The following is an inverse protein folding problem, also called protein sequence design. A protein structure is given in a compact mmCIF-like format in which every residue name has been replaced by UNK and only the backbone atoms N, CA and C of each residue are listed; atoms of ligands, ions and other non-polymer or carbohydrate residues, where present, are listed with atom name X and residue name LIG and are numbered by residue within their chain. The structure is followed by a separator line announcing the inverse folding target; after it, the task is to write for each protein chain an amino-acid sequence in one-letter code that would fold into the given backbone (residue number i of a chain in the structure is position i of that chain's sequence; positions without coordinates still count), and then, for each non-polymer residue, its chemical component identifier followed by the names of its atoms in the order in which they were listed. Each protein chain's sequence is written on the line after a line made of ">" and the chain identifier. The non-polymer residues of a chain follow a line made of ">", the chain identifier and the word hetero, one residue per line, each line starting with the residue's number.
data_IF_027640309568
#
_entry.id   IF_027640309568
#
_cell.length_a   1.000
_cell.length_b   1.000
_cell.length_c   1.000
_cell.angle_alpha   90.00
_cell.angle_beta   90.00
_cell.angle_gamma   90.00
#
_symmetry.space_group_name_H-M   'P 1'
#
loop_
_entity.id
_entity.type
_entity.pdbx_description
1 polymer ?
#
# COMPACT_ATOMS: atom_id res chain seq x y z
N UNK A 1 -67.96 -7.84 19.96
CA UNK A 1 -66.07 -7.79 19.69
C UNK A 1 -65.59 -7.44 20.58
N UNK A 2 -64.34 -8.04 21.24
CA UNK A 2 -63.33 -6.86 21.99
C UNK A 2 -62.30 -6.51 20.95
N UNK A 3 -62.04 -4.99 20.73
CA UNK A 3 -60.86 -4.55 19.54
C UNK A 3 -59.88 -4.10 20.53
N UNK A 4 -59.23 -4.87 21.10
CA UNK A 4 -57.69 -4.99 21.54
C UNK A 4 -56.37 -4.57 20.64
N UNK A 5 -56.92 -3.66 19.32
CA UNK A 5 -55.60 -3.75 18.38
C UNK A 5 -55.13 -2.51 18.73
N UNK A 6 -53.90 -2.94 19.74
CA UNK A 6 -52.96 -1.53 20.02
C UNK A 6 -52.50 -0.51 18.91
N UNK A 7 -52.15 0.79 18.56
CA UNK A 7 -52.30 1.36 17.37
C UNK A 7 -50.51 1.47 17.53
N UNK A 8 -50.01 1.22 16.53
CA UNK A 8 -48.48 1.73 16.78
C UNK A 8 -48.07 2.97 17.01
N UNK A 9 -47.67 3.24 17.67
CA UNK A 9 -46.78 4.84 18.33
C UNK A 9 -45.69 5.14 17.76
N UNK A 10 -45.47 6.57 17.51
CA UNK A 10 -44.40 7.01 16.99
C UNK A 10 -43.92 7.86 18.31
N UNK A 11 -42.58 7.45 18.66
CA UNK A 11 -41.94 8.91 19.88
C UNK A 11 -41.15 9.64 18.83
N UNK A 12 -41.40 10.97 18.68
CA UNK A 12 -40.49 12.23 18.35
C UNK A 12 -39.49 12.68 19.08
N UNK A 13 -38.32 12.65 18.99
CA UNK A 13 -37.22 12.82 19.46
C UNK A 13 -37.35 14.45 19.20
N UNK A 14 -36.77 15.77 19.65
CA UNK A 14 -37.01 16.99 18.96
C UNK A 14 -35.64 17.86 19.54
N UNK A 15 -34.59 18.50 19.61
CA UNK A 15 -33.34 18.87 19.99
C UNK A 15 -33.71 20.39 19.78
N UNK A 16 -33.10 21.49 20.22
CA UNK A 16 -32.39 22.97 19.56
C UNK A 16 -30.96 22.83 19.66
N UNK A 17 -30.17 22.97 18.76
CA UNK A 17 -29.16 23.44 18.47
C UNK A 17 -28.96 25.00 19.13
N UNK A 18 -27.64 25.40 19.70
CA UNK A 18 -27.27 26.59 19.98
C UNK A 18 -26.94 27.94 18.94
N UNK A 19 -27.14 27.22 17.64
CA UNK A 19 -26.27 28.03 16.44
C UNK A 19 -28.02 28.69 16.14
N UNK A 20 -27.65 29.89 15.15
CA UNK A 20 -28.63 30.63 15.38
C UNK A 20 -29.92 30.09 14.27
N UNK A 21 -30.16 29.30 13.77
CA UNK A 21 -31.18 28.31 13.15
C UNK A 21 -32.04 27.54 13.67
N UNK A 22 -33.28 28.25 14.16
CA UNK A 22 -33.92 27.75 15.01
C UNK A 22 -35.05 26.69 15.29
N UNK A 23 -34.59 26.12 13.84
CA UNK A 23 -35.65 24.75 13.44
C UNK A 23 -35.09 23.76 14.46
N UNK A 24 -36.39 23.02 15.35
CA UNK A 24 -35.46 21.73 15.59
C UNK A 24 -35.36 20.17 14.91
N UNK A 25 -34.26 20.08 14.94
CA UNK A 25 -34.28 18.56 14.11
C UNK A 25 -35.36 17.60 15.16
N UNK A 26 -35.83 16.42 14.26
CA UNK A 26 -37.10 15.61 14.53
C UNK A 26 -36.21 14.47 14.06
N UNK A 27 -36.21 13.14 14.91
CA UNK A 27 -36.53 12.02 14.86
C UNK A 27 -37.82 11.35 15.22
N UNK A 28 -37.62 10.72 14.09
CA UNK A 28 -38.69 9.29 14.45
C UNK A 28 -38.72 8.36 14.59
N UNK A 29 -38.76 7.83 15.72
CA UNK A 29 -38.76 6.01 16.16
C UNK A 29 -39.96 5.31 15.93
N UNK A 30 -40.07 4.25 15.19
CA UNK A 30 -41.37 3.48 14.83
C UNK A 30 -42.02 3.57 13.30
N UNK A 31 -43.14 2.86 13.15
CA UNK A 31 -43.87 2.26 13.85
C UNK A 31 -43.77 1.36 15.01
N UNK A 32 -43.90 1.05 16.08
CA UNK A 32 -43.84 -0.30 16.69
C UNK A 32 -45.02 -0.50 17.45
N UNK A 33 -45.21 -1.88 17.74
CA UNK A 33 -46.14 -2.36 18.30
C UNK A 33 -46.02 -3.53 19.92
N UNK A 34 -46.60 -3.07 20.63
CA UNK A 34 -46.09 -3.77 22.15
C UNK A 34 -47.24 -4.80 22.25
N UNK A 35 -46.63 -6.04 22.32
CA UNK A 35 -47.67 -7.30 22.88
C UNK A 35 -48.07 -7.69 23.59
N UNK A 36 -49.51 -7.92 23.84
CA UNK A 36 -50.40 -8.24 25.48
C UNK A 36 -50.32 -7.10 26.52
N UNK A 37 -49.60 -5.49 26.09
CA UNK A 37 -50.19 -4.70 26.79
C UNK A 37 -49.19 -4.35 28.29
N UNK A 38 -47.99 -5.24 28.60
CA UNK A 38 -47.05 -5.23 29.43
C UNK A 38 -46.11 -3.97 29.05
N UNK A 39 -45.72 -3.38 29.79
CA UNK A 39 -44.10 -2.18 29.79
C UNK A 39 -43.30 -2.45 29.04
N UNK A 40 -43.28 -2.55 27.89
CA UNK A 40 -42.47 -2.66 27.27
C UNK A 40 -41.05 -1.42 27.18
N UNK A 41 -39.92 -1.84 27.06
CA UNK A 41 -38.74 -1.08 27.49
C UNK A 41 -37.66 -0.87 26.28
N UNK A 42 -38.10 0.87 26.01
CA UNK A 42 -37.34 1.35 24.20
C UNK A 42 -35.54 1.73 24.79
N UNK A 43 -35.04 0.71 24.04
CA UNK A 43 -33.74 0.95 24.27
C UNK A 43 -33.07 1.84 23.14
N UNK A 44 -32.46 3.02 23.20
CA UNK A 44 -31.95 3.70 21.96
C UNK A 44 -30.70 3.99 22.08
N UNK A 45 -29.88 4.07 20.87
CA UNK A 45 -28.69 4.34 20.80
C UNK A 45 -28.22 5.81 19.71
N UNK A 46 -27.74 6.63 20.76
CA UNK A 46 -27.67 7.75 19.82
C UNK A 46 -26.18 8.08 19.94
N UNK A 47 -26.01 8.99 18.96
CA UNK A 47 -24.03 9.38 18.66
C UNK A 47 -24.53 10.68 18.52
N UNK A 48 -23.01 11.66 19.09
CA UNK A 48 -22.84 12.96 18.62
C UNK A 48 -21.21 12.71 17.78
N UNK A 49 -21.64 13.55 16.50
CA UNK A 49 -20.32 13.60 15.49
C UNK A 49 -19.36 14.71 16.18
N UNK A 50 -18.29 14.97 15.81
CA UNK A 50 -17.13 16.25 15.59
C UNK A 50 -17.60 17.27 15.41
N UNK A 51 -18.80 17.19 14.43
CA UNK A 51 -19.35 18.30 13.80
C UNK A 51 -20.78 18.76 15.32
N UNK A 52 -20.77 18.43 15.83
CA UNK A 52 -21.74 18.76 16.52
C UNK A 52 -22.97 18.08 16.21
N UNK A 53 -23.22 17.30 15.43
CA UNK A 53 -24.88 16.90 14.80
C UNK A 53 -25.08 15.77 15.83
N UNK A 54 -26.28 15.63 16.21
CA UNK A 54 -26.72 14.19 16.93
C UNK A 54 -27.39 13.57 16.07
N UNK A 55 -27.46 11.69 15.95
CA UNK A 55 -28.23 10.92 15.26
C UNK A 55 -28.70 9.63 16.05
N UNK A 56 -29.54 8.90 15.25
CA UNK A 56 -29.88 7.90 16.18
C UNK A 56 -29.55 6.93 15.37
N UNK A 57 -28.71 6.28 16.19
CA UNK A 57 -27.92 4.88 15.18
C UNK A 57 -28.76 3.53 15.77
N UNK A 58 -29.41 3.57 16.27
CA UNK A 58 -30.75 2.77 16.44
C UNK A 58 -31.40 2.69 17.43
N UNK A 59 -32.58 1.80 17.18
CA UNK A 59 -33.55 1.91 18.51
C UNK A 59 -34.54 0.32 18.83
N UNK A 60 -34.34 -0.59 20.07
CA UNK A 60 -34.75 -1.62 20.48
C UNK A 60 -35.38 -1.72 21.35
N UNK A 61 -36.66 -2.38 20.65
CA UNK A 61 -37.85 -2.68 21.92
C UNK A 61 -37.62 -3.82 22.74
N UNK A 62 -37.42 -3.56 23.87
CA UNK A 62 -37.44 -5.35 24.84
C UNK A 62 -38.38 -5.52 25.69
N UNK A 63 -38.97 -6.47 25.07
CA UNK A 63 -40.17 -7.25 26.04
C UNK A 63 -39.98 -8.00 27.06
N UNK A 64 -40.32 -7.73 28.39
CA UNK A 64 -40.27 -9.06 29.71
C UNK A 64 -41.07 -10.11 29.61
N UNK A 65 -41.04 -11.19 28.85
CA UNK A 65 -42.15 -12.37 29.32
C UNK A 65 -41.66 -13.11 30.32
N UNK A 66 -43.24 -12.67 31.39
CA UNK A 66 -42.90 -14.11 32.44
C UNK A 66 -43.53 -15.00 31.77
N UNK A 67 -43.03 -16.19 31.41
CA UNK A 67 -43.36 -17.35 32.12
C UNK A 67 -44.20 -18.25 32.94
N UNK A 68 -45.37 -17.71 33.63
CA UNK A 68 -45.98 -18.62 34.22
C UNK A 68 -45.75 -20.47 33.72
N UNK A 69 -45.89 -21.09 34.92
CA UNK A 69 -45.34 -22.77 33.87
C UNK A 69 -46.75 -23.11 34.64
N UNK A 70 -47.84 -23.20 33.84
CA UNK A 70 -48.95 -24.18 34.26
C UNK A 70 -48.56 -25.81 34.61
N UNK A 71 -48.47 -26.60 35.74
CA UNK A 71 -48.21 -27.92 35.85
C UNK A 71 -49.56 -28.10 35.69
N UNK A 72 -49.61 -29.32 34.82
CA UNK A 72 -50.47 -29.89 33.88
C UNK A 72 -50.14 -31.77 33.66
N UNK A 73 -51.04 -32.32 34.18
CA UNK A 73 -51.05 -33.93 34.79
C UNK A 73 -52.44 -34.34 34.62
N UNK A 74 -53.28 -34.30 33.87
CA UNK A 74 -53.45 -35.20 32.59
C UNK A 74 -53.61 -36.54 32.98
N UNK A 75 -55.24 -37.07 32.73
CA UNK A 75 -55.44 -38.85 32.15
C UNK A 75 -56.45 -38.61 31.42
N UNK A 76 -56.70 -39.68 30.24
CA UNK A 76 -56.00 -40.33 29.69
C UNK A 76 -56.13 -40.85 28.77
N UNK A 77 -55.53 -41.45 27.83
CA UNK A 77 -54.86 -42.52 27.14
C UNK A 77 -56.14 -43.78 26.73
N UNK A 78 -55.52 -44.45 25.98
CA UNK A 78 -54.45 -44.98 24.83
C UNK A 78 -54.50 -45.06 23.17
N UNK A 79 -53.13 -44.87 22.71
CA UNK A 79 -53.00 -45.70 21.50
C UNK A 79 -53.81 -46.10 20.14
N UNK A 80 -53.60 -46.13 19.17
CA UNK A 80 -51.75 -47.17 19.20
C UNK A 80 -51.32 -47.53 17.44
N UNK A 81 -50.11 -47.76 16.98
CA UNK A 81 -49.53 -48.07 15.83
C UNK A 81 -49.22 -47.17 14.45
N UNK A 82 -47.81 -46.65 14.08
CA UNK A 82 -47.39 -47.76 13.18
C UNK A 82 -47.35 -47.00 12.07
N UNK A 83 -46.20 -46.27 11.14
CA UNK A 83 -45.65 -46.74 9.86
C UNK A 83 -44.77 -45.50 9.11
N UNK A 84 -43.65 -46.26 8.69
CA UNK A 84 -42.63 -45.07 7.76
C UNK A 84 -42.98 -44.03 7.07
N UNK A 85 -42.30 -43.05 6.28
CA UNK A 85 -41.01 -42.83 5.29
C UNK A 85 -40.87 -41.25 5.43
N UNK A 86 -39.47 -40.66 5.61
CA UNK A 86 -38.66 -40.87 4.31
C UNK A 86 -39.60 -39.87 3.37
N UNK A 87 -38.98 -38.69 3.42
CA UNK A 87 -38.13 -37.59 3.31
C UNK A 87 -37.16 -37.27 1.81
N UNK A 88 -36.78 -35.71 1.17
CA UNK A 88 -36.39 -35.63 0.22
C UNK A 88 -35.49 -34.25 -0.02
N UNK A 89 -34.36 -33.83 0.30
CA UNK A 89 -33.60 -33.11 0.15
C UNK A 89 -34.16 -31.82 -0.11
N UNK A 90 -33.40 -30.60 0.34
CA UNK A 90 -32.46 -29.67 0.42
C UNK A 90 -33.02 -28.63 -0.87
N UNK A 91 -32.24 -27.41 -0.96
CA UNK A 91 -30.61 -26.78 -1.14
C UNK A 91 -30.50 -26.10 -0.01
N UNK A 92 -29.44 -25.62 1.16
CA UNK A 92 -28.84 -24.82 1.63
C UNK A 92 -27.91 -23.55 0.29
N UNK A 93 -28.07 -22.92 1.16
CA UNK A 93 -27.22 -21.47 0.94
C UNK A 93 -27.07 -20.84 2.50
N UNK A 94 -25.67 -20.92 2.77
CA UNK A 94 -24.49 -20.54 3.42
C UNK A 94 -23.62 -19.19 3.33
N UNK A 95 -23.97 -18.08 4.44
CA UNK A 95 -22.88 -17.03 4.47
C UNK A 95 -21.77 -17.75 5.48
N UNK A 96 -20.27 -17.51 5.36
CA UNK A 96 -19.96 -16.92 6.39
C UNK A 96 -18.97 -15.53 6.59
N UNK A 97 -18.95 -14.31 7.02
CA UNK A 97 -18.54 -13.61 7.92
C UNK A 97 -17.31 -13.26 7.33
N UNK A 98 -16.07 -12.15 7.26
CA UNK A 98 -15.12 -12.10 8.49
C UNK A 98 -14.95 -10.46 9.02
N UNK A 99 -15.55 -10.23 9.98
CA UNK A 99 -14.54 -10.12 11.15
C UNK A 99 -12.72 -9.39 11.24
N UNK A 100 -13.63 -7.88 11.59
CA UNK A 100 -13.06 -6.90 13.34
C UNK A 100 -11.57 -6.39 12.83
N UNK A 101 -11.46 -5.45 14.05
CA UNK A 101 -11.73 -5.31 15.30
C UNK A 101 -11.23 -3.73 15.03
N UNK A 102 -11.82 -2.84 16.56
CA UNK A 102 -12.63 -3.00 17.94
C UNK A 102 -11.43 -2.12 18.98
N UNK A 103 -11.94 -1.15 19.42
CA UNK A 103 -11.22 -0.32 20.45
C UNK A 103 -12.64 1.19 20.67
N UNK A 104 -12.91 1.31 21.55
CA UNK A 104 -12.89 1.61 23.29
C UNK A 104 -11.39 2.18 24.28
N UNK A 105 -11.53 3.00 24.71
CA UNK A 105 -13.14 3.39 25.30
C UNK A 105 -12.47 4.77 26.18
N UNK A 106 -14.02 5.47 27.08
CA UNK A 106 -14.29 5.03 28.42
C UNK A 106 -13.18 5.06 29.41
N UNK A 107 -13.39 6.09 30.63
CA UNK A 107 -14.42 6.00 31.53
C UNK A 107 -14.16 7.40 32.96
N UNK A 108 -15.55 7.88 33.38
CA UNK A 108 -15.49 7.91 35.05
C UNK A 108 -14.92 9.10 35.38
N UNK A 109 -15.21 9.49 36.51
CA UNK A 109 -16.97 9.28 37.19
C UNK A 109 -16.13 10.73 38.59
N UNK A 110 -17.19 11.20 39.44
CA UNK A 110 -18.83 10.69 39.85
C UNK A 110 -19.15 10.89 41.15
N UNK A 111 -20.04 11.80 41.20
CA UNK A 111 -21.18 12.27 42.70
C UNK A 111 -22.41 12.12 42.50
N UNK A 112 -23.07 11.91 43.90
CA UNK A 112 -24.46 11.79 44.31
C UNK A 112 -24.68 12.56 45.57
N UNK A 113 -25.78 13.19 45.27
CA UNK A 113 -26.74 13.73 46.43
C UNK A 113 -27.50 13.18 47.34
N UNK A 114 -27.58 13.80 49.15
CA UNK A 114 -28.91 13.79 49.45
C UNK A 114 -28.97 12.37 50.60
N UNK A 115 -28.98 12.34 51.50
CA UNK A 115 -29.89 11.86 52.61
C UNK A 115 -30.89 12.22 52.49
N UNK A 116 -32.07 11.66 52.79
CA UNK A 116 -33.29 12.01 53.66
C UNK A 116 -34.88 10.87 53.82
N UNK A 117 -35.28 10.12 53.67
CA UNK A 117 -36.44 9.70 53.63
C UNK A 117 -36.80 8.75 55.15
N UNK A 118 -38.26 9.27 55.75
CA UNK A 118 -39.09 8.58 57.00
C UNK A 118 -38.92 6.63 56.55
N UNK A 119 -39.04 6.46 57.62
CA UNK A 119 -40.20 4.91 58.24
C UNK A 119 -41.46 5.36 58.63
N UNK A 120 -42.32 4.33 59.16
CA UNK A 120 -42.53 2.67 58.90
C UNK A 120 -43.56 2.55 57.93
N UNK A 121 -43.94 1.34 57.24
CA UNK A 121 -44.23 0.50 58.52
C UNK A 121 -44.30 -1.08 57.84
N UNK A 122 -44.36 -2.29 58.29
CA UNK A 122 -44.29 -3.32 58.04
C UNK A 122 -45.88 -4.05 56.70
N UNK A 123 -45.55 -4.38 55.98
CA UNK A 123 -46.29 -5.72 56.09
C UNK A 123 -45.65 -7.02 54.98
N UNK A 124 -45.72 -8.54 55.30
CA UNK A 124 -44.70 -9.74 54.76
C UNK A 124 -45.65 -9.94 53.34
N UNK A 125 -44.42 -9.94 52.36
CA UNK A 125 -45.00 -11.42 51.68
C UNK A 125 -44.00 -11.72 50.43
N UNK A 126 -43.50 -13.26 51.14
CA UNK A 126 -42.29 -13.35 50.55
C UNK A 126 -42.71 -13.90 49.09
N UNK A 127 -41.46 -13.12 47.76
CA UNK A 127 -41.70 -14.13 46.51
C UNK A 127 -40.68 -14.82 46.12
N UNK A 128 -41.52 -15.50 45.53
CA UNK A 128 -40.42 -16.43 44.09
C UNK A 128 -40.19 -16.74 43.28
N UNK A 129 -38.67 -16.89 42.19
CA UNK A 129 -38.08 -16.27 41.62
C UNK A 129 -39.07 -16.42 39.90
N UNK A 130 -39.65 -15.20 39.42
CA UNK A 130 -40.01 -15.83 38.10
C UNK A 130 -38.73 -16.24 37.15
N UNK A 131 -38.98 -16.84 36.12
CA UNK A 131 -37.79 -17.22 35.06
C UNK A 131 -37.82 -16.08 33.65
N UNK A 132 -37.27 -14.98 33.67
CA UNK A 132 -37.79 -13.95 32.58
C UNK A 132 -37.19 -13.81 31.67
N UNK A 133 -37.65 -13.65 30.68
CA UNK A 133 -37.24 -13.99 29.18
C UNK A 133 -37.41 -12.64 28.35
N UNK A 134 -36.28 -11.90 28.11
CA UNK A 134 -36.47 -10.85 27.07
C UNK A 134 -35.79 -11.25 25.42
N UNK A 135 -37.33 -10.70 25.15
CA UNK A 135 -37.53 -10.72 23.69
C UNK A 135 -37.14 -9.35 22.99
N UNK A 136 -36.06 -9.35 22.00
CA UNK A 136 -35.63 -7.88 21.49
C UNK A 136 -36.06 -8.04 19.91
N UNK A 137 -37.08 -6.44 19.83
CA UNK A 137 -37.06 -6.02 18.72
C UNK A 137 -36.62 -4.90 18.22
N UNK A 138 -36.08 -5.16 16.81
CA UNK A 138 -35.24 -3.79 16.54
C UNK A 138 -36.31 -2.96 15.99
N UNK A 139 -36.28 -1.71 15.94
CA UNK A 139 -37.54 -0.43 15.65
C UNK A 139 -36.96 0.36 14.75
N UNK A 140 -37.78 0.21 13.58
CA UNK A 140 -37.85 1.25 12.49
C UNK A 140 -37.16 3.24 12.69
N UNK A 141 -36.49 3.21 12.47
CA UNK A 141 -36.03 5.00 12.65
C UNK A 141 -35.51 5.76 11.58
N UNK A 142 -36.57 6.79 11.50
CA UNK A 142 -36.45 7.54 9.93
C UNK A 142 -36.07 8.82 10.89
N UNK A 143 -34.82 9.72 10.39
CA UNK A 143 -33.91 10.71 11.07
C UNK A 143 -34.37 11.95 9.97
N UNK A 144 -34.70 12.99 10.97
CA UNK A 144 -35.09 14.16 9.97
C UNK A 144 -34.22 15.67 10.23
N UNK A 145 -33.06 15.40 9.76
CA UNK A 145 -31.68 16.73 10.26
C UNK A 145 -32.04 17.80 9.59
N UNK A 146 -32.51 18.67 9.89
CA UNK A 146 -32.67 20.25 9.64
C UNK A 146 -31.52 20.82 8.73
N UNK A 147 -31.14 21.05 7.31
CA UNK A 147 -30.27 21.60 6.48
C UNK A 147 -29.43 20.45 5.93
N UNK A 148 -29.59 19.21 6.20
CA UNK A 148 -29.15 17.92 5.68
C UNK A 148 -29.79 17.27 4.45
N UNK A 149 -29.29 17.02 3.50
CA UNK A 149 -29.76 16.61 2.10
C UNK A 149 -30.30 14.81 2.77
N UNK A 150 -31.05 14.62 2.12
CA UNK A 150 -31.44 13.27 2.02
C UNK A 150 -30.42 12.07 1.64
N UNK A 151 -30.18 10.95 1.94
CA UNK A 151 -29.38 10.10 1.90
C UNK A 151 -29.68 9.75 0.05
N UNK A 152 -30.76 9.37 -0.55
CA UNK A 152 -30.87 9.59 -2.04
C UNK A 152 -30.81 11.07 -3.00
N UNK A 153 -30.64 12.02 -2.29
CA UNK A 153 -30.28 13.56 -2.89
C UNK A 153 -28.95 13.53 -2.62
N UNK A 154 -28.25 13.20 -1.82
CA UNK A 154 -26.65 12.95 -1.58
C UNK A 154 -26.05 12.14 -2.19
N UNK A 155 -26.23 11.13 -2.74
CA UNK A 155 -26.09 10.01 -3.39
C UNK A 155 -25.87 10.61 -4.71
N UNK A 156 -26.84 11.00 -5.18
CA UNK A 156 -27.19 11.78 -6.51
C UNK A 156 -26.16 12.61 -6.71
N UNK A 157 -25.69 14.11 -5.58
CA UNK A 157 -25.09 14.80 -6.25
C UNK A 157 -23.27 14.35 -5.77
N UNK A 158 -22.97 12.77 -5.28
CA UNK A 158 -22.56 13.01 -5.04
C UNK A 158 -21.76 11.89 -6.47
N UNK A 159 -22.71 11.24 -7.04
CA UNK A 159 -22.57 11.05 -8.61
C UNK A 159 -22.37 12.00 -9.30
N UNK A 160 -23.28 13.04 -9.28
CA UNK A 160 -23.03 14.48 -10.05
C UNK A 160 -21.62 15.03 -10.07
N UNK A 161 -21.06 14.83 -8.66
CA UNK A 161 -19.74 15.13 -8.25
C UNK A 161 -18.28 14.19 -9.13
N UNK A 162 -18.39 13.22 -9.26
CA UNK A 162 -18.13 12.02 -9.91
C UNK A 162 -18.51 12.60 -11.51
N UNK A 163 -19.38 13.09 -12.25
CA UNK A 163 -19.78 13.06 -13.43
C UNK A 163 -18.99 14.45 -13.68
N UNK A 164 -19.02 15.42 -12.78
CA UNK A 164 -18.19 16.70 -13.28
C UNK A 164 -16.43 16.45 -13.10
N UNK A 165 -16.02 15.94 -12.22
CA UNK A 165 -14.70 15.87 -11.92
C UNK A 165 -14.36 14.50 -13.19
N UNK A 166 -14.97 13.78 -13.62
CA UNK A 166 -14.42 13.12 -14.23
C UNK A 166 -14.37 13.67 -15.59
N UNK A 167 -15.35 14.55 -16.48
CA UNK A 167 -15.53 16.03 -17.18
C UNK A 167 -14.17 16.53 -17.46
N UNK A 168 -13.78 17.26 -15.86
CA UNK A 168 -12.54 18.12 -15.73
C UNK A 168 -11.14 17.36 -16.19
N UNK A 169 -10.93 15.65 -16.00
CA UNK A 169 -10.16 15.22 -15.84
C UNK A 169 -9.87 15.11 -17.55
N UNK A 170 -11.14 14.49 -17.81
CA UNK A 170 -11.04 14.31 -19.50
C UNK A 170 -10.84 15.52 -19.97
N UNK A 171 -11.26 17.02 -20.11
CA UNK A 171 -10.81 17.98 -20.60
C UNK A 171 -8.87 18.31 -20.29
N UNK A 172 -8.72 18.33 -18.60
CA UNK A 172 -7.21 17.97 -18.42
C UNK A 172 -6.20 17.58 -19.67
N UNK A 173 -6.43 15.84 -19.50
CA UNK A 173 -5.94 14.63 -20.20
C UNK A 173 -6.11 14.73 -21.76
N UNK A 174 -7.38 15.89 -22.55
CA UNK A 174 -7.30 15.85 -23.57
C UNK A 174 -6.35 17.06 -23.78
N UNK A 175 -6.43 17.73 -23.04
CA UNK A 175 -5.29 19.59 -23.37
C UNK A 175 -4.02 18.75 -23.33
N UNK A 176 -3.63 18.55 -22.16
CA UNK A 176 -2.25 18.02 -22.49
C UNK A 176 -2.14 16.88 -23.45
N UNK A 177 -2.77 16.05 -24.05
CA UNK A 177 -2.88 15.17 -25.58
C UNK A 177 -2.52 16.15 -26.86
N UNK A 178 -3.22 17.75 -26.19
CA UNK A 178 -2.81 18.80 -27.43
C UNK A 178 -1.45 18.99 -27.66
N UNK A 179 -1.02 19.69 -26.48
CA UNK A 179 0.18 19.98 -25.66
C UNK A 179 0.95 19.20 -26.17
N UNK A 180 1.01 18.00 -25.59
CA UNK A 180 2.10 16.69 -26.53
C UNK A 180 2.33 16.92 -27.62
N UNK A 181 1.55 17.06 -28.77
CA UNK A 181 1.81 17.13 -30.23
C UNK A 181 2.16 18.27 -30.63
N UNK A 182 1.88 19.53 -29.95
CA UNK A 182 2.60 21.05 -30.26
C UNK A 182 4.03 20.85 -30.04
N UNK A 183 4.44 20.74 -28.69
CA UNK A 183 5.65 20.81 -28.09
C UNK A 183 6.68 19.69 -28.87
N UNK A 184 5.80 18.39 -29.28
CA UNK A 184 6.88 17.36 -29.80
C UNK A 184 7.00 18.05 -31.44
N UNK A 185 6.04 18.86 -32.33
CA UNK A 185 6.43 19.30 -33.55
C UNK A 185 7.16 20.44 -33.36
N UNK A 186 7.23 21.22 -32.05
CA UNK A 186 8.20 21.98 -32.52
C UNK A 186 9.99 21.88 -32.26
N UNK A 187 9.70 21.03 -31.03
CA UNK A 187 10.99 20.27 -30.59
C UNK A 187 11.51 19.61 -31.70
N UNK A 188 11.10 18.36 -32.50
CA UNK A 188 11.71 17.90 -33.27
C UNK A 188 12.05 18.91 -34.67
N UNK A 189 11.09 19.63 -35.21
CA UNK A 189 11.47 20.36 -36.17
C UNK A 189 13.15 21.15 -35.79
N UNK A 190 12.84 22.24 -34.63
CA UNK A 190 14.52 22.11 -34.47
C UNK A 190 15.28 21.15 -34.65
N UNK A 191 15.47 20.26 -33.75
CA UNK A 191 15.81 19.00 -33.49
C UNK A 191 16.90 19.03 -34.53
N UNK A 192 15.45 18.32 -36.05
CA UNK A 192 16.23 18.41 -37.18
C UNK A 192 17.32 18.67 -38.35
N UNK A 193 17.27 20.32 -37.83
CA UNK A 193 18.30 21.69 -38.25
C UNK A 193 19.56 21.70 -37.45
N UNK A 194 19.12 21.41 -35.79
CA UNK A 194 20.45 20.93 -35.40
C UNK A 194 20.83 19.58 -34.86
N UNK A 195 20.27 19.00 -33.95
CA UNK A 195 21.27 17.63 -33.44
C UNK A 195 21.24 16.18 -33.89
N UNK A 196 20.26 16.39 -35.07
CA UNK A 196 19.66 15.32 -35.36
C UNK A 196 20.23 15.41 -37.17
N UNK A 197 20.32 16.21 -37.42
CA UNK A 197 21.10 16.89 -39.42
C UNK A 197 21.85 15.53 -39.67
N UNK A 198 23.18 14.96 -39.02
CA UNK A 198 23.88 14.04 -39.16
C UNK A 198 23.30 12.39 -39.20
N UNK A 199 22.20 12.46 -38.53
CA UNK A 199 21.52 10.66 -38.54
C UNK A 199 20.20 10.84 -38.84
N UNK A 200 19.84 11.74 -40.24
CA UNK A 200 18.58 11.56 -40.89
C UNK A 200 19.24 11.83 -42.21
N UNK A 201 18.23 10.99 -43.32
CA UNK A 201 18.98 11.25 -44.89
C UNK A 201 18.30 12.85 -45.46
N UNK A 202 18.38 13.00 -46.20
CA UNK A 202 18.06 14.43 -46.84
C UNK A 202 15.82 14.00 -47.21
N UNK A 203 15.70 12.77 -47.80
CA UNK A 203 14.35 12.77 -48.00
C UNK A 203 13.93 11.96 -46.74
N UNK A 204 14.68 11.32 -45.55
CA UNK A 204 13.72 11.48 -44.58
C UNK A 204 13.22 12.70 -44.03
N UNK A 205 14.27 13.47 -43.98
CA UNK A 205 14.36 14.38 -43.27
C UNK A 205 12.87 15.54 -43.78
N UNK A 206 13.09 15.62 -45.34
CA UNK A 206 11.80 16.39 -45.77
C UNK A 206 10.41 15.94 -45.69
N UNK A 207 10.62 14.18 -45.70
CA UNK A 207 9.33 13.34 -45.28
C UNK A 207 8.81 14.24 -43.99
N UNK A 208 9.64 13.76 -42.77
CA UNK A 208 9.10 14.43 -41.28
C UNK A 208 8.58 15.75 -41.31
N UNK A 209 9.67 16.65 -42.39
CA UNK A 209 9.16 17.99 -42.14
C UNK A 209 7.86 18.53 -42.65
N UNK A 210 7.29 18.02 -43.44
CA UNK A 210 6.24 18.24 -44.49
C UNK A 210 5.02 17.74 -43.23
N UNK A 211 5.29 16.52 -42.74
CA UNK A 211 4.39 15.41 -41.98
C UNK A 211 3.95 17.08 -40.53
N UNK A 212 5.07 17.25 -40.04
CA UNK A 212 5.32 18.16 -38.71
C UNK A 212 4.63 19.70 -39.54
N UNK A 213 4.59 20.16 -40.50
CA UNK A 213 3.73 21.40 -41.04
C UNK A 213 2.37 20.97 -41.08
N UNK A 214 2.13 19.90 -41.63
CA UNK A 214 0.76 18.87 -41.68
C UNK A 214 0.31 19.00 -40.57
N UNK A 215 0.57 18.58 -39.30
CA UNK A 215 -0.05 18.40 -37.76
C UNK A 215 0.28 19.88 -37.68
N UNK A 216 1.24 20.70 -37.86
CA UNK A 216 0.89 21.98 -37.06
C UNK A 216 -0.23 22.83 -37.60
N UNK A 217 -0.58 22.73 -39.09
CA UNK A 217 -1.39 23.01 -39.87
C UNK A 217 -2.82 22.82 -39.21
N UNK A 218 -2.92 21.56 -38.91
CA UNK A 218 -3.98 20.61 -38.37
C UNK A 218 -4.52 21.50 -37.00
N UNK A 219 -3.30 21.42 -36.23
CA UNK A 219 -3.86 22.23 -34.83
C UNK A 219 -4.34 23.10 -34.67
N UNK A 220 -3.76 24.44 -36.01
CA UNK A 220 -4.92 25.41 -35.79
C UNK A 220 -6.23 25.47 -36.84
N UNK A 221 -6.54 24.58 -37.62
CA UNK A 221 -6.98 24.18 -38.28
C UNK A 221 -8.30 23.29 -37.80
N UNK A 222 -8.83 21.70 -38.17
CA UNK A 222 -9.65 20.82 -37.51
C UNK A 222 -9.27 20.11 -36.07
N UNK A 223 -8.37 20.40 -35.98
CA UNK A 223 -7.55 20.05 -34.68
C UNK A 223 -7.86 20.86 -33.26
N UNK A 224 -8.85 21.62 -33.40
CA UNK A 224 -8.49 22.25 -32.05
C UNK A 224 -9.53 21.64 -31.00
N UNK A 225 -10.28 21.00 -31.52
CA UNK A 225 -11.21 20.60 -29.95
C UNK A 225 -11.77 19.31 -30.84
N UNK A 226 -10.40 18.06 -30.70
CA UNK A 226 -10.56 17.07 -30.78
C UNK A 226 -10.26 16.16 -29.58
N UNK A 227 -10.82 14.46 -29.79
CA UNK A 227 -10.77 13.69 -28.81
C UNK A 227 -9.04 13.48 -28.78
N UNK A 228 -8.43 13.25 -27.33
CA UNK A 228 -7.64 12.74 -26.71
C UNK A 228 -6.94 11.53 -27.68
N UNK A 229 -8.41 10.57 -28.08
CA UNK A 229 -7.49 9.10 -29.11
C UNK A 229 -6.53 10.23 -30.48
N UNK A 230 -7.73 11.07 -31.31
CA UNK A 230 -7.05 11.84 -31.96
C UNK A 230 -5.34 12.49 -31.83
N UNK A 231 -5.39 12.99 -31.08
CA UNK A 231 -4.48 13.90 -30.66
C UNK A 231 -3.03 12.47 -30.28
N UNK A 232 -3.40 11.49 -29.63
CA UNK A 232 -2.39 10.98 -29.29
C UNK A 232 -1.93 9.60 -30.93
N UNK A 233 -3.14 9.57 -31.66
CA UNK A 233 -2.56 8.71 -32.62
C UNK A 233 -1.83 9.33 -34.41
N UNK A 234 -1.95 10.56 -34.10
CA UNK A 234 -1.20 12.09 -34.57
C UNK A 234 -0.10 12.42 -34.08
N UNK A 235 0.33 12.03 -33.09
CA UNK A 235 1.74 12.00 -32.00
C UNK A 235 2.55 10.20 -32.13
N UNK A 236 1.99 9.21 -32.45
CA UNK A 236 2.29 7.86 -32.92
C UNK A 236 2.88 8.19 -34.24
N UNK A 237 1.76 8.68 -35.35
CA UNK A 237 2.24 8.84 -36.35
C UNK A 237 3.60 9.39 -37.03
N UNK A 238 3.61 10.67 -35.95
CA UNK A 238 4.81 11.64 -36.12
C UNK A 238 5.88 10.53 -35.38
N UNK A 239 5.82 10.43 -34.28
CA UNK A 239 7.09 9.48 -33.22
C UNK A 239 7.21 8.00 -34.52
N UNK A 240 6.34 7.70 -35.02
CA UNK A 240 6.83 6.60 -36.33
C UNK A 240 7.57 6.96 -37.33
N UNK A 241 7.54 8.09 -37.53
CA UNK A 241 8.92 8.16 -38.65
C UNK A 241 10.47 9.28 -37.69
N UNK A 242 10.03 9.76 -36.70
CA UNK A 242 10.72 10.79 -36.29
C UNK A 242 11.47 9.85 -34.30
N UNK A 243 11.15 8.68 -34.37
CA UNK A 243 11.56 8.10 -32.86
C UNK A 243 13.12 7.15 -34.11
N UNK A 244 12.88 6.62 -34.97
CA UNK A 244 13.92 5.95 -35.46
C UNK A 244 15.57 6.89 -35.79
N UNK A 245 15.36 8.28 -36.15
CA UNK A 245 16.29 9.17 -35.92
C UNK A 245 16.51 9.73 -34.60
N UNK A 246 15.63 9.60 -33.86
CA UNK A 246 16.10 9.93 -32.11
C UNK A 246 16.87 9.08 -31.68
N UNK A 247 16.36 7.73 -32.33
CA UNK A 247 17.41 6.37 -31.85
C UNK A 247 19.00 6.28 -32.24
N UNK A 248 18.96 6.77 -33.75
CA UNK A 248 20.13 7.02 -34.09
C UNK A 248 20.89 7.77 -33.54
N UNK A 249 20.26 9.06 -33.23
CA UNK A 249 21.06 9.99 -32.29
C UNK A 249 21.41 9.57 -30.82
N UNK A 250 20.44 8.89 -30.03
CA UNK A 250 20.70 8.54 -28.67
C UNK A 250 21.67 7.28 -28.32
N UNK A 251 21.58 6.52 -29.95
CA UNK A 251 22.86 5.20 -30.16
C UNK A 251 23.59 5.61 -30.26
N UNK A 252 24.12 6.77 -30.93
CA UNK A 252 25.24 7.73 -31.20
C UNK A 252 25.48 7.90 -29.60
N UNK A 253 25.30 9.00 -29.33
CA UNK A 253 25.84 9.73 -27.76
C UNK A 253 25.74 8.58 -26.38
N UNK A 254 25.14 7.18 -26.89
CA UNK A 254 25.27 6.26 -25.13
C UNK A 254 26.44 4.97 -25.87
N UNK A 255 26.87 4.96 -27.42
CA UNK A 255 27.46 4.13 -27.19
C UNK A 255 29.25 4.44 -27.04
N UNK A 256 29.50 5.39 -27.05
CA UNK A 256 30.86 6.13 -26.44
C UNK A 256 31.37 5.20 -24.59
N UNK A 257 30.37 5.40 -24.37
CA UNK A 257 30.48 5.68 -22.51
C UNK A 257 30.31 3.88 -22.44
N UNK A 258 29.31 3.32 -23.53
CA UNK A 258 28.97 1.93 -23.42
C UNK A 258 30.07 1.03 -23.34
N UNK A 259 30.88 1.40 -24.83
CA UNK A 259 32.32 0.79 -25.20
C UNK A 259 33.65 0.82 -24.38
N UNK A 260 33.11 2.42 -23.28
CA UNK A 260 34.56 2.31 -22.53
C UNK A 260 34.41 1.65 -21.48
N UNK A 261 32.55 1.74 -20.48
CA UNK A 261 32.23 0.94 -19.78
C UNK A 261 33.16 -0.86 -19.54
N UNK A 262 32.15 -1.28 -21.01
CA UNK A 262 32.72 -2.84 -21.49
C UNK A 262 34.63 -3.05 -21.27
N UNK A 263 35.54 -2.15 -22.17
CA UNK A 263 36.65 -2.15 -22.24
C UNK A 263 37.19 -2.24 -20.49
N UNK A 264 36.62 -0.88 -19.94
CA UNK A 264 37.27 -1.06 -18.82
C UNK A 264 36.91 -2.53 -17.39
N UNK A 265 35.61 -3.54 -17.66
CA UNK A 265 35.37 -4.50 -17.11
C UNK A 265 36.29 -5.39 -17.66
N UNK A 266 36.91 -5.42 -19.03
CA UNK A 266 37.67 -6.41 -19.83
C UNK A 266 38.88 -6.44 -19.15
N UNK A 267 39.45 -5.09 -19.07
CA UNK A 267 40.90 -4.62 -18.41
C UNK A 267 40.46 -5.35 -16.94
N UNK A 268 39.68 -4.69 -16.73
CA UNK A 268 39.72 -5.26 -14.97
C UNK A 268 40.16 -6.68 -14.52
N UNK A 269 39.07 -7.57 -14.91
CA UNK A 269 38.86 -8.90 -15.03
C UNK A 269 40.18 -9.41 -15.55
N UNK A 270 40.85 -9.18 -16.66
CA UNK A 270 42.47 -9.65 -17.29
C UNK A 270 43.30 -9.11 -16.45
N UNK A 271 43.63 -8.10 -15.67
CA UNK A 271 44.31 -7.65 -14.63
C UNK A 271 44.07 -8.53 -13.57
N UNK A 272 42.99 -9.03 -12.43
CA UNK A 272 42.29 -10.01 -11.67
C UNK A 272 43.13 -11.27 -11.77
N UNK A 273 42.76 -11.44 -13.40
CA UNK A 273 43.35 -12.94 -13.50
C UNK A 273 45.00 -13.14 -13.72
N UNK A 274 45.55 -11.96 -14.32
CA UNK A 274 46.98 -12.26 -14.16
C UNK A 274 47.41 -11.66 -13.16
N UNK A 275 46.81 -11.29 -11.72
CA UNK A 275 47.56 -10.64 -10.87
C UNK A 275 48.04 -11.76 -9.64
N UNK A 276 49.12 -11.64 -9.33
CA UNK A 276 49.75 -11.98 -8.05
C UNK A 276 49.68 -11.95 -6.82
N UNK A 277 48.37 -10.97 -6.54
CA UNK A 277 47.54 -10.69 -5.35
C UNK A 277 47.70 -11.88 -4.03
N UNK A 278 48.24 -11.97 -3.24
CA UNK A 278 47.11 -12.77 -2.34
C UNK A 278 45.67 -13.87 -1.99
N UNK A 279 45.18 -12.30 -2.45
CA UNK A 279 43.83 -12.33 -2.99
C UNK A 279 43.14 -13.41 -3.77
N UNK A 280 43.71 -13.71 -4.74
CA UNK A 280 43.81 -14.80 -5.96
C UNK A 280 44.47 -16.07 -5.80
N UNK A 281 45.61 -16.22 -4.49
CA UNK A 281 46.14 -17.54 -4.87
C UNK A 281 45.53 -18.72 -5.16
N UNK A 282 44.05 -19.11 -4.44
CA UNK A 282 43.57 -20.02 -4.10
C UNK A 282 42.63 -20.19 -6.02
N UNK A 283 43.10 -19.54 -6.36
CA UNK A 283 42.04 -19.85 -7.94
C UNK A 283 42.97 -20.70 -8.67
N UNK A 284 42.65 -21.76 -8.95
CA UNK A 284 43.29 -22.37 -10.30
C UNK A 284 43.78 -21.38 -11.35
N UNK A 285 44.86 -22.38 -12.26
CA UNK A 285 45.33 -21.48 -13.50
C UNK A 285 44.44 -21.90 -14.54
N UNK A 286 43.41 -23.13 -14.61
CA UNK A 286 43.00 -23.14 -15.72
C UNK A 286 41.67 -22.25 -15.37
N UNK A 287 41.01 -21.97 -14.25
CA UNK A 287 40.28 -21.03 -14.12
C UNK A 287 40.55 -19.75 -14.11
N UNK A 288 41.33 -18.92 -13.75
CA UNK A 288 42.14 -18.01 -14.48
C UNK A 288 42.49 -17.42 -15.59
N UNK A 289 42.76 -18.97 -16.55
CA UNK A 289 42.75 -18.90 -17.82
C UNK A 289 41.59 -18.94 -18.52
N UNK A 290 40.46 -19.37 -18.09
CA UNK A 290 39.16 -19.04 -18.61
C UNK A 290 38.23 -17.92 -18.40
N UNK A 291 39.00 -16.96 -17.31
CA UNK A 291 38.55 -15.35 -17.83
C UNK A 291 39.51 -14.47 -18.29
N UNK A 292 40.67 -14.90 -18.42
CA UNK A 292 41.79 -14.30 -20.21
C UNK A 292 41.31 -14.88 -21.33
N UNK A 293 40.23 -15.96 -21.54
CA UNK A 293 40.18 -15.99 -22.57
C UNK A 293 38.36 -15.35 -23.02
N UNK A 294 37.81 -15.32 -21.74
CA UNK A 294 36.24 -14.57 -22.34
C UNK A 294 36.82 -13.08 -22.37
N UNK A 295 37.42 -12.48 -21.71
CA UNK A 295 38.06 -11.02 -21.68
C UNK A 295 38.63 -10.86 -23.04
N UNK A 296 38.93 -11.87 -23.82
CA UNK A 296 39.83 -11.84 -25.11
C UNK A 296 38.89 -12.28 -26.32
N UNK A 297 37.66 -13.02 -25.96
CA UNK A 297 36.41 -13.26 -26.95
C UNK A 297 35.71 -11.50 -27.10
N UNK A 298 35.22 -11.20 -25.36
CA UNK A 298 34.50 -9.85 -25.54
C UNK A 298 35.68 -8.89 -26.17
N UNK A 299 36.56 -8.52 -26.16
CA UNK A 299 37.55 -7.68 -26.52
C UNK A 299 37.24 -8.24 -28.18
N UNK A 300 37.22 -8.87 -28.76
CA UNK A 300 37.80 -9.31 -30.25
C UNK A 300 36.10 -9.12 -30.72
N UNK A 301 34.97 -9.71 -30.35
CA UNK A 301 33.60 -8.89 -30.30
C UNK A 301 33.48 -7.65 -30.62
N UNK A 302 34.29 -7.01 -29.62
CA UNK A 302 33.64 -5.48 -29.53
C UNK A 302 34.25 -4.81 -30.64
N UNK A 303 35.78 -5.51 -31.43
CA UNK A 303 36.35 -4.64 -32.22
C UNK A 303 35.66 -5.12 -33.53
N UNK A 304 35.60 -6.05 -33.42
CA UNK A 304 34.37 -6.43 -35.02
C UNK A 304 33.34 -6.21 -34.77
N UNK A 305 32.33 -5.50 -33.96
CA UNK A 305 30.99 -5.04 -34.17
C UNK A 305 31.52 -3.24 -34.12
N UNK A 306 32.73 -2.73 -33.57
CA UNK A 306 33.40 -1.37 -33.94
C UNK A 306 33.47 -1.27 -35.34
N UNK A 307 34.02 -2.33 -35.78
CA UNK A 307 34.51 -2.12 -37.77
C UNK A 307 33.29 -2.03 -38.20
N UNK A 308 32.12 -2.94 -37.75
CA UNK A 308 30.90 -2.88 -38.63
C UNK A 308 30.51 -1.78 -38.41
N UNK A 309 30.42 -0.88 -37.71
CA UNK A 309 29.75 0.50 -37.06
C UNK A 309 30.35 1.40 -37.68
N UNK A 310 31.49 1.43 -37.78
CA UNK A 310 32.71 2.24 -38.05
C UNK A 310 32.42 2.81 -39.82
N UNK A 311 32.04 1.45 -40.39
CA UNK A 311 31.85 1.46 -41.74
C UNK A 311 30.41 1.53 -41.83
N UNK A 312 29.78 2.16 -41.47
CA UNK A 312 28.46 3.08 -41.87
C UNK A 312 28.26 4.57 -41.40
N UNK A 313 27.46 4.72 -41.72
CA UNK A 313 26.92 6.38 -42.00
C UNK A 313 25.88 6.88 -41.00
N UNK A 314 26.38 7.57 -40.40
CA UNK A 314 25.34 8.16 -39.44
C UNK A 314 24.01 8.39 -39.07
N UNK A 315 23.49 8.25 -40.50
CA UNK A 315 21.93 8.02 -41.21
C UNK A 315 21.38 6.39 -41.01
N UNK A 316 22.22 5.58 -41.15
CA UNK A 316 22.38 4.15 -41.64
C UNK A 316 21.77 3.48 -40.14
N UNK A 317 20.84 2.55 -40.14
CA UNK A 317 20.66 1.40 -38.50
C UNK A 317 21.77 1.38 -38.08
N UNK A 318 22.06 1.46 -36.64
CA UNK A 318 23.06 0.94 -36.11
C UNK A 318 23.79 -0.59 -36.19
N UNK A 319 24.65 -1.11 -36.54
CA UNK A 319 25.34 -2.18 -36.64
C UNK A 319 25.58 -2.77 -35.22
N UNK A 320 26.12 -2.19 -33.91
CA UNK A 320 26.65 -1.49 -32.73
C UNK A 320 25.85 -1.27 -31.64
N UNK A 321 24.53 -1.59 -30.96
CA UNK A 321 23.91 -1.14 -30.18
C UNK A 321 23.94 -1.57 -28.91
N UNK A 322 24.45 -0.04 -28.29
CA UNK A 322 24.35 0.35 -26.74
C UNK A 322 23.39 -0.92 -25.81
N UNK A 323 22.65 -1.26 -26.00
CA UNK A 323 21.08 -2.61 -25.58
C UNK A 323 22.48 -4.13 -25.31
N UNK A 324 23.29 -4.30 -26.77
CA UNK A 324 24.10 -5.36 -27.06
C UNK A 324 25.09 -5.59 -26.19
N UNK A 325 26.22 -4.06 -26.04
CA UNK A 325 27.34 -3.90 -25.39
C UNK A 325 26.72 -4.12 -23.35
N UNK A 326 25.72 -3.43 -23.58
CA UNK A 326 25.54 -3.81 -21.92
C UNK A 326 24.89 -5.02 -21.67
N UNK A 327 24.45 -6.08 -22.42
CA UNK A 327 24.53 -7.54 -22.41
C UNK A 327 25.84 -8.49 -22.60
N UNK A 328 26.35 -7.77 -23.27
CA UNK A 328 28.00 -8.57 -23.40
C UNK A 328 28.63 -7.99 -22.02
N UNK A 329 28.58 -6.42 -21.43
CA UNK A 329 29.31 -6.47 -20.35
C UNK A 329 28.73 -7.32 -18.88
N UNK A 330 27.46 -7.19 -19.08
CA UNK A 330 26.87 -7.95 -18.30
C UNK A 330 27.39 -10.04 -17.82
N UNK A 331 27.43 -10.21 -19.23
CA UNK A 331 27.61 -11.74 -19.67
C UNK A 331 29.14 -12.05 -18.96
N UNK A 332 30.22 -11.41 -19.35
CA UNK A 332 31.64 -11.09 -19.14
C UNK A 332 31.49 -10.78 -17.64
N UNK A 333 30.75 -9.67 -16.76
CA UNK A 333 30.67 -9.49 -15.42
C UNK A 333 29.87 -11.08 -14.63
N UNK A 334 28.92 -11.72 -14.56
CA UNK A 334 28.60 -12.70 -14.08
C UNK A 334 29.34 -13.93 -14.08
N UNK A 335 29.94 -14.00 -15.47
CA UNK A 335 31.25 -14.94 -15.74
C UNK A 335 32.36 -15.18 -14.96
N UNK A 336 32.83 -13.99 -15.23
CA UNK A 336 34.34 -13.61 -14.33
C UNK A 336 34.23 -13.47 -13.22
N UNK A 337 33.21 -12.75 -12.39
CA UNK A 337 32.48 -12.97 -10.86
C UNK A 337 32.84 -14.16 -10.04
N UNK A 338 31.80 -15.20 -11.22
CA UNK A 338 31.83 -16.81 -10.75
C UNK A 338 32.94 -16.72 -10.36
N UNK A 339 34.23 -16.83 -11.20
CA UNK A 339 36.12 -17.21 -10.48
C UNK A 339 36.45 -15.87 -10.11
N UNK A 340 36.88 -14.94 -9.91
CA UNK A 340 37.50 -13.89 -9.58
C UNK A 340 36.94 -13.76 -8.08
N UNK A 341 35.79 -14.32 -7.76
CA UNK A 341 35.11 -13.80 -6.17
C UNK A 341 34.84 -14.82 -5.44
N UNK A 342 35.40 -16.20 -5.95
CA UNK A 342 35.54 -17.77 -5.12
C UNK A 342 36.29 -17.48 -3.89
N UNK A 343 35.38 -17.73 -2.74
CA UNK A 343 36.07 -17.45 -1.38
C UNK A 343 37.37 -18.37 -1.38
N UNK A 344 38.57 -17.90 -0.37
CA UNK A 344 39.77 -18.78 0.14
C UNK A 344 38.90 -20.17 0.60
N UNK A 345 39.09 -21.21 0.00
CA UNK A 345 39.19 -22.77 0.92
C UNK A 345 38.89 -22.25 2.46
N UNK A 346 38.32 -23.22 3.23
CA UNK A 346 38.67 -23.06 4.45
C UNK A 346 39.69 -23.63 5.21
N UNK A 347 40.86 -23.36 6.13
CA UNK A 347 41.47 -23.94 6.62
C UNK A 347 40.98 -25.46 7.18
N UNK A 348 42.13 -26.84 7.03
CA UNK A 348 41.63 -27.84 7.15
C UNK A 348 41.64 -27.45 9.01
N UNK A 349 40.49 -28.01 9.64
CA UNK A 349 40.99 -27.92 11.05
C UNK A 349 41.50 -29.13 11.27
N UNK A 350 42.70 -28.66 12.19
CA UNK A 350 44.20 -29.14 12.71
C UNK A 350 43.24 -30.39 13.90
N UNK A 351 43.63 -31.30 13.40
CA UNK A 351 43.58 -32.62 14.74
C UNK A 351 43.91 -32.39 15.89
N UNK A 352 43.39 -31.98 16.42
CA UNK A 352 44.28 -31.87 18.34
C UNK A 352 45.04 -33.36 18.53
N UNK A 353 46.58 -32.65 18.71
CA UNK A 353 47.59 -33.95 19.04
C UNK A 353 46.77 -35.12 20.16
N UNK A 354 46.87 -36.59 19.86
CA UNK A 354 46.22 -37.52 20.51
C UNK A 354 46.66 -37.14 21.63
N UNK A 355 46.24 -37.12 22.93
CA UNK A 355 46.07 -36.95 24.39
C UNK A 355 47.08 -38.47 25.33
N UNK A 356 48.07 -38.33 25.39
CA UNK A 356 48.81 -39.50 26.14
C UNK A 356 48.38 -39.64 27.63
N UNK A 357 48.21 -40.66 28.07
CA UNK A 357 47.23 -41.28 29.21
C UNK A 357 48.38 -41.21 30.42
N UNK A 358 47.66 -40.67 31.37
CA UNK A 358 48.54 -40.63 32.92
C UNK A 358 48.29 -42.06 33.57
N UNK A 359 49.48 -42.38 34.08
CA UNK A 359 49.40 -43.15 35.49
C UNK A 359 48.67 -42.52 36.64
N UNK A 360 48.30 -42.94 37.43
CA UNK A 360 47.73 -42.95 39.22
C UNK A 360 48.57 -43.24 40.38
N UNK A 361 47.54 -42.76 41.10
CA UNK A 361 48.17 -42.68 42.90
C UNK A 361 48.69 -41.82 43.51
N UNK A 362 48.84 -41.58 44.59
CA UNK A 362 47.78 -41.91 45.82
C UNK A 362 47.41 -40.33 46.77
N UNK A 363 46.89 -40.78 47.33
CA UNK A 363 46.23 -39.64 48.42
C UNK A 363 46.78 -38.86 49.22
N UNK A 364 45.67 -37.79 49.93
CA UNK A 364 45.28 -36.97 51.63
C UNK A 364 46.38 -35.67 51.20
N UNK A 365 45.49 -35.14 51.72
CA UNK A 365 45.24 -34.44 52.71
C UNK A 365 43.99 -33.01 52.43
N UNK A 366 42.99 -33.06 53.20
CA UNK A 366 41.82 -31.99 53.39
C UNK A 366 42.42 -31.86 55.03
N UNK A 367 41.86 -30.44 55.59
CA UNK A 367 40.48 -29.31 55.06
C UNK A 367 41.28 -27.87 55.41
N UNK A 368 40.98 -26.50 55.21
CA UNK A 368 39.40 -26.27 55.46
C UNK A 368 39.42 -24.71 55.36
N UNK A 369 38.20 -24.29 54.98
CA UNK A 369 37.90 -22.69 55.31
C UNK A 369 36.77 -22.12 54.28
N UNK A 370 36.12 -20.93 54.89
CA UNK A 370 35.46 -20.57 53.43
C UNK A 370 35.32 -19.29 54.02
N UNK A 371 35.14 -18.07 53.02
CA UNK A 371 33.98 -16.71 53.34
C UNK A 371 34.18 -16.34 51.83
N UNK A 372 32.43 -15.56 51.17
CA UNK A 372 31.91 -14.59 50.23
C UNK A 372 33.26 -13.42 50.01
N UNK A 373 32.51 -13.27 48.77
CA UNK A 373 32.10 -12.23 48.31
C UNK A 373 33.27 -10.61 48.12
N UNK A 374 33.53 -10.16 46.86
CA UNK A 374 32.90 -8.90 46.04
C UNK A 374 32.86 -8.82 45.05
N UNK A 375 31.88 -8.15 44.35
CA UNK A 375 32.30 -7.61 42.69
C UNK A 375 32.36 -6.15 43.21
N UNK A 376 32.39 -4.50 42.33
CA UNK A 376 31.71 -4.93 41.30
C UNK A 376 33.08 -4.44 39.56
N UNK A 377 32.49 -3.96 38.55
CA UNK A 377 33.49 -3.95 37.13
C UNK A 377 33.93 -2.76 36.91
N UNK A 378 34.98 -2.61 36.10
CA UNK A 378 35.71 -1.28 35.23
C UNK A 378 35.76 -1.87 33.54
N UNK A 379 34.99 -0.95 33.06
CA UNK A 379 35.58 -0.89 31.76
C UNK A 379 36.11 -1.37 30.42
N UNK A 380 36.28 -1.53 29.09
CA UNK A 380 35.76 -0.52 28.67
C UNK A 380 36.40 -0.12 27.27
N UNK A 381 35.91 0.97 26.24
CA UNK A 381 36.13 1.06 24.84
C UNK A 381 35.46 0.69 23.61
N UNK A 382 34.84 1.62 23.40
CA UNK A 382 34.04 2.30 22.19
C UNK A 382 34.28 3.43 21.57
N UNK A 383 34.97 3.99 20.53
CA UNK A 383 35.27 5.26 19.98
C UNK A 383 34.52 5.53 18.75
N UNK A 384 34.12 6.45 18.88
CA UNK A 384 33.39 7.57 17.74
C UNK A 384 34.13 8.66 17.36
N UNK A 385 33.83 9.36 16.16
CA UNK A 385 34.35 10.03 15.53
C UNK A 385 33.38 11.18 15.32
N UNK A 386 33.76 12.72 15.33
CA UNK A 386 32.78 13.38 15.30
C UNK A 386 32.66 14.37 14.13
N UNK A 387 31.71 15.44 13.90
CA UNK A 387 31.15 15.75 12.57
C UNK A 387 32.30 17.52 13.04
N UNK A 388 32.55 18.20 11.74
CA UNK A 388 32.70 19.52 12.15
C UNK A 388 31.55 20.62 11.98
N UNK A 389 31.81 21.59 12.63
CA UNK A 389 30.60 22.42 12.11
C UNK A 389 31.66 23.94 11.83
N UNK A 390 30.98 25.01 11.19
CA UNK A 390 31.26 26.13 10.97
C UNK A 390 31.42 27.22 12.19
N UNK A 391 32.23 28.16 11.82
CA UNK A 391 33.00 29.42 12.29
C UNK A 391 32.30 30.65 11.84
N UNK A 392 31.56 31.39 12.66
CA UNK A 392 30.51 32.54 12.25
C UNK A 392 31.86 33.87 13.70
N UNK A 393 31.87 34.54 13.03
CA UNK A 393 32.67 35.77 13.85
C UNK A 393 32.42 37.32 13.51
N UNK A 394 32.12 38.00 14.56
CA UNK A 394 30.99 39.45 14.36
C UNK A 394 31.73 40.90 14.53
N UNK A 395 31.58 41.79 13.94
CA UNK A 395 32.35 43.22 14.19
C UNK A 395 33.29 43.54 14.59
N UNK A 396 33.97 45.11 15.45
CA UNK A 396 33.03 46.14 14.90
C UNK A 396 33.52 47.31 13.73
N UNK A 397 32.56 47.99 13.16
CA UNK A 397 32.72 48.76 12.20
C UNK A 397 33.32 50.03 13.11
N UNK A 398 34.22 51.43 12.67
CA UNK A 398 33.53 52.67 12.74
C UNK A 398 33.98 53.44 11.45
N UNK A 399 33.46 54.00 10.81
CA UNK A 399 33.06 55.34 10.33
C UNK A 399 33.97 56.23 9.39
N UNK A 400 33.39 57.13 8.03
CA UNK A 400 33.73 57.86 7.36
C UNK A 400 34.66 58.18 6.39
N UNK A 401 34.20 58.17 5.08
CA UNK A 401 34.73 58.99 4.32
C UNK A 401 33.20 59.47 2.99
#
# INVERSE_FOLDING_TARGET
>A
MQVNEGFPFSIALSWKPDSQNNEPQKTVIGPFQSSKGEKAKLKVKVRLNIHGIVSLESATMLEEEEVEVPVSATSEVPKDANKMETDATDVNMQEPKGTTDTAEGATGDGAQDSEEKSAPMDTDAKTEPSKRKVKKTNVPVAELVYGAMGSAELEKAVEKEYEMALQDRVMEETKEKKNSVEAYVYDMRNKLYEKYSDYVTSEDKETLTAKLQEVEDWLYEDGEDETKGVYVAKLEELKKVGGPIEARYREWEERGPAIEQLAYCIRSFREAALSSDPKFEHIDISEKQKVVNECSGAETWLHEKKQQQDALPKHADPALLVSDIKKKAEALDRFCKSIVTKPKPAPKPQTPPPAETSPPQTPEQQPDGATEASEPASEGGAWEQPAAEQMDTDEPDPSSA
#
